data_IF_391201157481
#
_entry.id   IF_391201157481
#
_cell.length_a   1.000
_cell.length_b   1.000
_cell.length_c   1.000
_cell.angle_alpha   90.00
_cell.angle_beta   90.00
_cell.angle_gamma   90.00
#
_symmetry.space_group_name_H-M   'P 1'
#
loop_
_entity.id
_entity.type
_entity.pdbx_description
1 polymer ?
#
# COMPACT_ATOMS: atom_id res chain seq x y z
N UNK A 1 -15.10 -6.00 -32.44
CA UNK A 1 -15.26 -5.22 -31.09
C UNK A 1 -15.65 -6.53 -29.95
N UNK A 2 -15.25 -6.20 -28.98
CA UNK A 2 -15.83 -6.83 -27.50
C UNK A 2 -16.41 -5.57 -26.87
N UNK A 3 -17.68 -6.69 -25.90
CA UNK A 3 -18.38 -5.49 -24.90
C UNK A 3 -17.79 -4.65 -23.97
N UNK A 4 -16.45 -4.81 -23.34
CA UNK A 4 -15.14 -4.15 -22.97
C UNK A 4 -14.98 -3.09 -23.44
N UNK A 5 -14.27 -2.77 -24.51
CA UNK A 5 -14.27 -2.25 -25.50
C UNK A 5 -15.64 -0.57 -25.59
N UNK A 6 -16.99 -1.07 -25.80
CA UNK A 6 -17.95 -0.40 -25.78
C UNK A 6 -17.96 0.52 -24.54
N UNK A 7 -17.98 -0.40 -22.91
CA UNK A 7 -17.67 0.05 -22.10
C UNK A 7 -16.70 1.28 -21.91
N UNK A 8 -15.47 1.26 -22.54
CA UNK A 8 -14.35 2.48 -22.47
C UNK A 8 -14.66 3.74 -23.74
N UNK A 9 -15.69 3.43 -24.16
CA UNK A 9 -16.25 4.63 -25.28
C UNK A 9 -17.68 5.15 -24.60
N UNK A 10 -18.52 4.53 -23.81
CA UNK A 10 -19.28 5.48 -23.35
C UNK A 10 -18.57 6.56 -22.50
N UNK A 11 -19.78 7.72 -22.41
CA UNK A 11 -19.30 8.70 -21.50
C UNK A 11 -19.98 8.10 -20.21
N UNK A 12 -20.61 7.54 -19.84
CA UNK A 12 -21.70 7.49 -18.86
C UNK A 12 -22.23 5.99 -18.57
N UNK A 13 -22.46 4.79 -17.70
CA UNK A 13 -22.83 3.55 -17.47
C UNK A 13 -22.94 3.32 -16.40
N UNK A 14 -24.53 2.26 -16.12
CA UNK A 14 -24.75 2.03 -14.82
C UNK A 14 -24.09 0.36 -14.45
N UNK A 15 -24.08 0.93 -12.66
CA UNK A 15 -23.18 -0.16 -12.12
C UNK A 15 -24.24 -0.86 -11.41
N UNK A 16 -24.52 -1.72 -11.07
CA UNK A 16 -25.34 -2.63 -9.80
C UNK A 16 -23.99 -3.00 -9.12
N UNK A 17 -24.05 -2.99 -7.51
CA UNK A 17 -23.11 -2.92 -6.57
C UNK A 17 -24.20 -4.50 -5.94
N UNK A 18 -23.71 -5.76 -6.48
CA UNK A 18 -24.15 -7.10 -5.63
C UNK A 18 -23.41 -7.07 -4.19
N UNK A 19 -24.01 -7.11 -2.71
CA UNK A 19 -23.34 -7.73 -1.90
C UNK A 19 -24.08 -9.10 -1.55
N UNK A 20 -23.36 -9.78 -1.08
CA UNK A 20 -23.39 -11.16 -0.06
C UNK A 20 -23.23 -11.48 0.61
N UNK A 21 -23.93 -12.57 1.24
CA UNK A 21 -23.66 -13.06 2.75
C UNK A 21 -22.63 -13.82 3.22
N UNK A 22 -22.10 -14.54 2.57
CA UNK A 22 -21.45 -15.07 2.55
C UNK A 22 -19.86 -15.08 1.70
N UNK A 23 -18.72 -15.63 1.64
CA UNK A 23 -17.69 -15.63 0.71
C UNK A 23 -18.12 -16.41 -0.47
N UNK A 24 -17.71 -15.88 -1.88
CA UNK A 24 -17.69 -16.64 -3.18
C UNK A 24 -16.94 -17.33 -2.94
N UNK A 25 -16.95 -18.75 -3.38
CA UNK A 25 -15.80 -20.15 -3.29
C UNK A 25 -14.27 -19.87 -4.21
N UNK A 26 -13.89 -19.82 -3.67
CA UNK A 26 -12.57 -19.31 -4.51
C UNK A 26 -12.42 -20.50 -5.97
N UNK A 27 -12.92 -21.62 -6.47
CA UNK A 27 -12.94 -22.59 -7.89
C UNK A 27 -13.79 -22.01 -8.87
N UNK A 28 -14.62 -21.19 -8.54
CA UNK A 28 -15.82 -20.45 -9.21
C UNK A 28 -15.55 -19.15 -9.85
N UNK A 29 -15.54 -19.43 -11.51
CA UNK A 29 -15.31 -18.06 -12.14
C UNK A 29 -16.69 -17.26 -11.67
N UNK A 30 -17.11 -16.47 -10.92
CA UNK A 30 -18.17 -16.13 -10.88
C UNK A 30 -18.97 -15.00 -11.94
N UNK A 31 -17.49 -14.09 -12.74
CA UNK A 31 -17.85 -13.19 -13.80
C UNK A 31 -18.84 -14.53 -15.18
N UNK A 32 -18.32 -15.75 -15.50
CA UNK A 32 -19.18 -16.23 -16.74
C UNK A 32 -20.47 -16.69 -16.39
N UNK A 33 -20.38 -17.03 -14.95
CA UNK A 33 -21.68 -17.93 -14.62
C UNK A 33 -22.74 -16.23 -14.43
N UNK A 34 -22.15 -14.84 -14.13
CA UNK A 34 -23.02 -13.49 -14.07
C UNK A 34 -23.55 -13.64 -15.33
N UNK A 35 -22.77 -13.70 -16.48
CA UNK A 35 -22.34 -13.72 -17.88
C UNK A 35 -23.55 -14.52 -18.20
N UNK A 36 -23.60 -15.92 -18.13
CA UNK A 36 -24.69 -17.21 -18.29
C UNK A 36 -26.13 -16.52 -18.31
N UNK A 37 -26.35 -15.83 -16.57
CA UNK A 37 -27.61 -15.60 -16.61
C UNK A 37 -28.43 -14.41 -17.27
N UNK A 38 -27.41 -12.86 -18.00
CA UNK A 38 -27.86 -12.37 -19.27
C UNK A 38 -27.24 -11.92 -20.20
N UNK A 39 -27.42 -11.39 -21.07
CA UNK A 39 -26.78 -10.88 -21.97
C UNK A 39 -26.19 -9.76 -22.38
N UNK A 40 -27.11 -8.85 -21.53
CA UNK A 40 -26.46 -7.19 -21.80
C UNK A 40 -25.71 -6.32 -21.03
N UNK A 41 -24.84 -7.79 -20.28
CA UNK A 41 -24.15 -7.07 -18.88
C UNK A 41 -22.98 -6.75 -20.10
N UNK A 42 -22.10 -5.32 -19.94
CA UNK A 42 -20.71 -4.81 -20.61
C UNK A 42 -19.68 -5.69 -20.04
N UNK A 43 -19.57 -5.76 -18.83
CA UNK A 43 -18.46 -6.12 -18.11
C UNK A 43 -19.07 -6.66 -16.67
N UNK A 44 -17.99 -7.32 -15.56
CA UNK A 44 -18.21 -7.62 -13.97
C UNK A 44 -17.07 -7.84 -13.66
N UNK A 45 -17.07 -6.73 -12.52
CA UNK A 45 -15.74 -6.39 -12.12
C UNK A 45 -15.39 -7.32 -10.55
N UNK A 46 -14.81 -8.18 -10.42
CA UNK A 46 -14.39 -8.74 -8.75
C UNK A 46 -13.48 -7.78 -8.23
N UNK A 47 -13.59 -7.55 -7.03
CA UNK A 47 -12.47 -7.16 -5.96
C UNK A 47 -11.30 -7.80 -5.95
N UNK A 48 -10.20 -6.99 -5.89
CA UNK A 48 -8.92 -7.66 -5.76
C UNK A 48 -8.94 -8.40 -4.17
N UNK A 49 -9.93 -8.25 -3.41
CA UNK A 49 -9.40 -8.89 -2.07
C UNK A 49 -10.08 -10.37 -2.07
N UNK A 50 -9.81 -11.18 -1.88
CA UNK A 50 -9.95 -12.73 -1.74
C UNK A 50 -11.06 -13.04 -0.94
N UNK A 51 -11.00 -12.03 0.40
CA UNK A 51 -12.04 -12.57 1.10
C UNK A 51 -13.58 -11.15 1.26
N UNK A 52 -13.45 -10.54 0.23
CA UNK A 52 -14.49 -9.72 -0.47
C UNK A 52 -16.05 -10.32 -0.20
N UNK A 53 -17.14 -10.04 -0.23
CA UNK A 53 -18.42 -10.41 -0.60
C UNK A 53 -19.37 -9.48 -1.12
N UNK A 54 -18.62 -9.06 -2.48
CA UNK A 54 -19.09 -8.43 -3.37
C UNK A 54 -18.61 -8.15 -4.65
N UNK A 55 -19.38 -8.68 -5.80
CA UNK A 55 -19.12 -8.13 -7.49
C UNK A 55 -19.56 -6.42 -7.69
N UNK A 56 -19.27 -5.94 -8.74
CA UNK A 56 -20.35 -5.13 -9.90
C UNK A 56 -20.27 -5.40 -10.87
N UNK A 57 -21.43 -5.13 -11.16
CA UNK A 57 -21.94 -5.74 -12.61
C UNK A 57 -22.58 -4.16 -13.63
N UNK A 58 -21.53 -4.35 -14.87
CA UNK A 58 -22.05 -3.00 -15.57
C UNK A 58 -22.65 -3.06 -16.60
N UNK A 59 -23.69 -2.01 -16.90
CA UNK A 59 -24.49 -2.40 -17.84
C UNK A 59 -24.50 -0.90 -19.07
N UNK A 60 -25.37 -0.74 -20.41
CA UNK A 60 -25.56 0.16 -21.46
C UNK A 60 -26.44 1.04 -20.27
N UNK A 61 -27.66 0.54 -19.82
CA UNK A 61 -28.71 1.01 -19.49
C UNK A 61 -29.51 0.98 -18.29
N UNK A 62 -30.27 1.72 -17.79
CA UNK A 62 -30.89 1.62 -16.67
C UNK A 62 -31.96 0.13 -16.39
N UNK A 63 -32.62 -0.08 -17.34
CA UNK A 63 -33.73 -0.90 -17.83
C UNK A 63 -32.74 -2.01 -17.56
N UNK A 64 -31.97 -2.27 -18.50
CA UNK A 64 -30.98 -3.13 -18.49
C UNK A 64 -30.43 -4.03 -17.19
N UNK A 65 -30.11 -3.04 -16.06
CA UNK A 65 -29.63 -3.13 -15.10
C UNK A 65 -30.89 -3.12 -14.35
N UNK A 66 -32.15 -2.70 -14.05
CA UNK A 66 -33.26 -3.15 -13.43
C UNK A 66 -34.00 -4.58 -13.71
N UNK A 67 -33.64 -5.00 -15.00
CA UNK A 67 -34.04 -6.25 -15.21
C UNK A 67 -33.46 -7.45 -14.54
N UNK A 68 -31.99 -7.19 -14.33
CA UNK A 68 -30.89 -8.35 -14.04
C UNK A 68 -31.48 -8.04 -12.76
N UNK A 69 -31.34 -7.03 -12.43
CA UNK A 69 -31.31 -6.80 -10.26
C UNK A 69 -33.08 -7.77 -10.47
N UNK A 70 -34.41 -7.56 -11.15
CA UNK A 70 -35.49 -8.31 -10.67
C UNK A 70 -34.85 -9.73 -10.93
N UNK A 71 -34.29 -10.39 -12.19
CA UNK A 71 -33.83 -12.02 -12.06
C UNK A 71 -33.28 -12.18 -10.73
N UNK A 72 -32.01 -11.29 -10.49
CA UNK A 72 -31.80 -11.52 -9.35
C UNK A 72 -32.51 -11.97 -7.91
N UNK A 73 -33.57 -11.34 -8.17
CA UNK A 73 -34.54 -11.17 -6.97
C UNK A 73 -35.18 -12.23 -6.69
N UNK A 74 -35.47 -12.83 -8.00
CA UNK A 74 -36.49 -14.37 -8.40
C UNK A 74 -35.74 -15.29 -7.83
N UNK A 75 -34.38 -15.34 -8.55
CA UNK A 75 -33.54 -17.10 -8.32
C UNK A 75 -33.10 -16.72 -7.05
N UNK A 76 -32.96 -15.63 -6.54
CA UNK A 76 -32.11 -15.84 -5.23
C UNK A 76 -30.61 -16.49 -4.93
N UNK A 77 -30.14 -17.31 -6.17
CA UNK A 77 -28.93 -17.13 -6.61
C UNK A 77 -28.26 -16.87 -7.62
N UNK A 78 -26.79 -16.98 -7.99
CA UNK A 78 -26.37 -16.73 -9.07
C UNK A 78 -25.83 -18.05 -9.77
N UNK A 79 -26.68 -19.00 -10.68
CA UNK A 79 -26.36 -19.47 -11.46
C UNK A 79 -27.14 -21.02 -10.56
N UNK A 80 -25.99 -21.73 -10.69
CA UNK A 80 -25.90 -22.99 -9.54
C UNK A 80 -25.66 -22.62 -8.02
N UNK A 81 -25.24 -21.51 -7.41
CA UNK A 81 -24.46 -21.07 -6.75
C UNK A 81 -25.67 -20.37 -5.24
N UNK A 82 -25.85 -20.99 -4.28
CA UNK A 82 -26.80 -20.20 -3.04
C UNK A 82 -26.16 -18.92 -2.42
N UNK A 83 -26.05 -18.02 -3.95
CA UNK A 83 -25.46 -16.67 -2.92
C UNK A 83 -26.83 -15.96 -2.65
N UNK A 84 -26.81 -15.70 -0.73
CA UNK A 84 -28.08 -14.72 -0.46
C UNK A 84 -27.57 -13.73 -0.76
N UNK A 85 -27.95 -12.63 -1.31
CA UNK A 85 -28.25 -11.66 -1.57
C UNK A 85 -28.37 -10.69 -0.75
N UNK A 86 -27.43 -9.62 0.22
CA UNK A 86 -27.73 -8.66 1.04
C UNK A 86 -28.27 -7.54 0.32
N UNK A 87 -27.80 -6.58 -0.54
CA UNK A 87 -27.75 -4.96 -0.61
C UNK A 87 -27.56 -5.43 -2.47
N UNK A 88 -28.39 -4.95 -3.32
CA UNK A 88 -28.55 -4.56 -4.47
C UNK A 88 -28.71 -3.11 -4.98
N UNK A 89 -28.04 -2.11 -5.14
CA UNK A 89 -27.87 -0.61 -5.21
C UNK A 89 -27.28 -0.58 -7.11
N UNK A 90 -28.22 0.02 -7.98
CA UNK A 90 -27.89 0.67 -9.04
C UNK A 90 -27.30 2.19 -9.02
N UNK A 91 -26.53 2.54 -9.63
CA UNK A 91 -25.53 3.87 -9.78
C UNK A 91 -25.14 4.36 -11.17
N UNK A 92 -25.92 5.37 -11.36
CA UNK A 92 -25.61 5.88 -12.48
C UNK A 92 -23.76 6.16 -12.44
N UNK A 93 -22.73 5.58 -12.75
CA UNK A 93 -21.07 5.69 -13.22
C UNK A 93 -20.77 6.55 -14.72
N UNK A 94 -20.46 7.44 -14.27
CA UNK A 94 -19.91 8.65 -15.15
C UNK A 94 -18.05 8.15 -15.43
N UNK A 95 -17.77 7.75 -16.33
CA UNK A 95 -16.11 7.63 -16.00
C UNK A 95 -15.89 9.21 -15.89
N UNK A 96 -15.65 10.04 -14.80
CA UNK A 96 -14.95 11.08 -13.90
C UNK A 96 -13.59 10.67 -14.92
N UNK A 97 -13.71 11.81 -15.93
CA UNK A 97 -12.09 12.25 -16.32
C UNK A 97 -11.23 12.21 -15.24
N UNK A 98 -10.55 11.04 -15.12
CA UNK A 98 -9.24 10.71 -13.79
C UNK A 98 -8.62 12.23 -14.18
N UNK A 99 -9.01 12.73 -13.13
CA UNK A 99 -8.04 14.36 -12.49
C UNK A 99 -6.84 14.28 -11.99
N UNK A 100 -5.80 13.42 -12.87
CA UNK A 100 -4.36 13.21 -12.65
C UNK A 100 -3.90 14.19 -12.04
N UNK A 101 -3.74 14.90 -12.45
CA UNK A 101 -3.21 16.12 -11.63
C UNK A 101 -3.49 16.59 -10.16
N UNK A 102 -4.78 16.28 -10.03
CA UNK A 102 -5.20 16.41 -8.71
C UNK A 102 -5.13 15.41 -7.74
N UNK A 103 -4.93 13.63 -8.19
CA UNK A 103 -5.05 12.70 -7.74
C UNK A 103 -3.48 12.45 -7.20
N UNK A 104 -2.32 13.28 -8.37
CA UNK A 104 -1.06 13.08 -8.37
C UNK A 104 -0.39 13.95 -7.68
N UNK A 105 -0.84 15.44 -7.15
CA UNK A 105 -0.88 16.48 -6.38
C UNK A 105 -1.10 16.00 -4.93
N UNK A 106 -2.54 15.18 -5.06
CA UNK A 106 -2.57 14.37 -3.57
C UNK A 106 -1.91 13.43 -3.30
N UNK A 107 -1.63 12.56 -4.12
CA UNK A 107 -0.35 11.34 -3.83
C UNK A 107 1.29 12.32 -3.32
N UNK A 108 1.39 12.89 -4.41
CA UNK A 108 2.36 13.64 -3.89
C UNK A 108 2.74 14.26 -2.48
N UNK A 109 1.97 15.18 -2.03
CA UNK A 109 1.70 15.49 -0.61
C UNK A 109 1.21 14.78 0.36
N UNK A 110 1.25 13.28 -0.10
CA UNK A 110 0.83 11.99 0.71
C UNK A 110 1.78 11.45 0.99
N UNK A 111 3.37 11.50 -0.03
CA UNK A 111 4.52 10.88 -0.20
C UNK A 111 4.93 12.39 0.64
N UNK A 112 5.41 13.23 0.59
CA UNK A 112 6.11 14.49 1.61
C UNK A 112 5.63 15.02 2.94
N UNK A 113 4.09 14.85 3.32
CA UNK A 113 4.08 14.86 4.53
C UNK A 113 4.02 12.90 5.23
N UNK A 114 4.24 12.03 4.74
CA UNK A 114 4.75 11.11 5.61
C UNK A 114 6.22 10.82 5.56
N UNK A 115 6.81 11.35 4.33
CA UNK A 115 8.57 11.57 4.36
C UNK A 115 9.20 12.65 5.79
N UNK A 116 8.10 13.61 5.87
CA UNK A 116 8.32 14.88 7.04
C UNK A 116 8.35 13.50 8.27
N UNK A 117 6.83 13.45 8.41
CA UNK A 117 6.69 12.26 10.00
C UNK A 117 7.29 11.30 10.10
N UNK A 118 8.42 10.71 9.37
CA UNK A 118 9.19 9.74 9.07
C UNK A 118 10.85 10.41 9.60
N UNK A 119 10.99 11.24 9.13
CA UNK A 119 12.04 12.46 9.45
C UNK A 119 11.67 12.82 11.15
N UNK A 120 10.64 13.81 11.25
CA UNK A 120 10.70 13.54 13.08
C UNK A 120 11.10 12.65 13.55
N UNK A 121 11.36 11.27 13.14
CA UNK A 121 12.00 9.61 14.09
C UNK A 121 12.81 9.60 14.05
N UNK A 122 14.26 10.26 12.95
CA UNK A 122 15.06 10.16 12.80
C UNK A 122 16.08 11.45 14.24
N UNK A 123 17.30 11.58 14.06
CA UNK A 123 18.67 12.15 14.66
C UNK A 123 19.10 12.98 13.18
N UNK A 124 20.06 14.14 13.54
CA UNK A 124 20.80 14.74 12.54
C UNK A 124 21.98 13.96 12.43
N UNK A 125 22.13 12.60 13.41
CA UNK A 125 23.17 11.88 13.36
C UNK A 125 23.51 11.35 12.01
N UNK A 126 24.73 10.88 11.39
CA UNK A 126 24.48 9.43 10.73
C UNK A 126 25.94 8.72 11.60
N UNK A 127 25.66 7.11 11.60
CA UNK A 127 26.65 6.67 11.94
C UNK A 127 27.53 5.97 10.70
N UNK A 128 28.75 5.68 10.33
CA UNK A 128 29.51 5.11 9.61
C UNK A 128 30.02 3.73 10.25
N UNK A 129 29.64 2.65 9.41
CA UNK A 129 30.12 1.74 10.03
C UNK A 129 30.79 0.42 9.01
N UNK A 130 31.63 -0.56 9.26
CA UNK A 130 32.28 -0.96 7.93
C UNK A 130 33.64 -0.20 6.99
N UNK A 131 33.98 1.25 7.28
CA UNK A 131 34.74 1.91 6.68
C UNK A 131 36.13 1.18 6.94
N UNK A 132 37.02 1.23 6.25
CA UNK A 132 38.37 0.80 5.92
C UNK A 132 38.99 1.32 6.65
N UNK A 133 40.44 0.86 7.83
CA UNK A 133 40.47 1.51 8.46
C UNK A 133 41.98 3.07 8.14
N UNK A 134 42.27 2.77 6.29
CA UNK A 134 43.16 3.42 5.63
C UNK A 134 42.03 4.96 5.07
N UNK A 135 40.69 5.04 5.87
CA UNK A 135 39.72 6.36 5.34
C UNK A 135 40.30 7.50 6.51
N UNK A 136 40.80 8.17 5.70
CA UNK A 136 41.19 9.80 6.71
C UNK A 136 40.21 10.33 7.01
N UNK A 137 40.40 11.43 7.36
CA UNK A 137 39.40 12.45 7.76
C UNK A 137 38.85 12.99 6.32
N UNK A 138 39.59 13.77 5.49
CA UNK A 138 39.68 14.38 4.26
C UNK A 138 38.73 13.43 3.04
N UNK A 139 38.88 12.32 3.05
CA UNK A 139 38.02 11.53 2.59
C UNK A 139 36.58 11.30 2.89
N UNK A 140 36.69 11.40 4.11
CA UNK A 140 34.73 11.96 4.95
C UNK A 140 34.61 13.22 4.89
N UNK A 141 35.43 14.04 4.75
CA UNK A 141 34.28 15.45 4.19
C UNK A 141 34.28 15.22 2.75
N UNK A 142 34.90 15.10 1.95
CA UNK A 142 34.77 14.83 0.73
C UNK A 142 33.24 14.20 0.28
N UNK A 143 33.22 12.63 1.03
CA UNK A 143 31.60 12.02 1.05
C UNK A 143 30.23 12.56 1.54
N UNK A 144 30.74 13.70 2.71
CA UNK A 144 29.89 13.80 3.40
C UNK A 144 29.83 15.65 3.06
N UNK A 145 29.48 16.60 2.49
CA UNK A 145 29.60 17.46 2.03
C UNK A 145 28.51 18.01 2.70
N UNK A 146 28.91 19.28 3.78
CA UNK A 146 28.27 20.45 4.40
C UNK A 146 27.49 19.70 5.67
N UNK A 147 28.66 18.87 6.39
CA UNK A 147 28.28 18.13 7.63
C UNK A 147 28.84 19.58 8.30
N UNK A 148 28.31 19.44 9.79
CA UNK A 148 28.66 20.11 10.80
C UNK A 148 29.81 19.63 11.70
N UNK A 149 29.88 18.48 11.98
CA UNK A 149 30.80 18.11 12.68
C UNK A 149 31.21 16.27 12.01
N UNK A 150 32.32 15.93 11.61
CA UNK A 150 32.95 14.88 11.58
C UNK A 150 33.71 14.24 13.29
N UNK A 151 32.90 13.02 13.59
CA UNK A 151 33.50 12.48 14.84
C UNK A 151 34.69 11.09 14.05
N UNK A 152 35.57 10.88 13.93
CA UNK A 152 36.30 9.68 13.99
C UNK A 152 36.32 8.59 15.41
N UNK A 153 36.30 7.55 15.23
CA UNK A 153 36.05 6.42 16.26
C UNK A 153 36.90 5.27 15.98
N UNK A 154 37.92 5.02 17.18
CA UNK A 154 38.67 3.44 16.88
C UNK A 154 38.00 2.51 17.86
N UNK A 155 36.35 2.41 17.22
CA UNK A 155 35.88 0.97 17.67
C UNK A 155 35.39 0.22 16.01
N UNK A 156 35.25 -1.04 16.40
CA UNK A 156 35.55 -2.09 14.63
C UNK A 156 34.47 -2.06 14.38
N UNK A 157 32.85 -1.50 14.97
CA UNK A 157 31.37 -1.41 14.63
C UNK A 157 31.13 -0.04 14.17
N UNK A 158 31.97 0.91 14.69
CA UNK A 158 31.12 2.35 14.39
C UNK A 158 32.84 2.98 14.34
N UNK A 159 33.18 3.32 13.30
CA UNK A 159 33.98 4.13 12.67
C UNK A 159 34.08 5.50 12.61
N UNK A 160 32.85 6.46 12.42
CA UNK A 160 32.70 7.85 12.17
C UNK A 160 31.38 8.30 12.52
N UNK A 161 31.29 9.00 13.17
CA UNK A 161 30.10 10.06 13.46
C UNK A 161 30.35 11.49 12.83
N UNK A 162 28.53 11.13 11.72
CA UNK A 162 28.84 12.84 10.94
C UNK A 162 27.56 13.48 11.60
N UNK A 163 27.16 14.78 11.98
CA UNK A 163 26.23 15.71 12.54
C UNK A 163 25.93 16.43 11.51
N UNK A 164 24.53 16.98 11.40
CA UNK A 164 24.06 17.51 10.20
C UNK A 164 23.28 18.71 11.21
N UNK A 165 22.71 19.92 10.49
CA UNK A 165 22.16 20.50 10.96
C UNK A 165 20.38 20.43 11.26
N UNK A 166 20.32 19.39 10.71
CA UNK A 166 18.58 18.78 10.68
C UNK A 166 18.73 17.17 10.15
N UNK A 167 17.65 16.64 10.43
CA UNK A 167 17.12 15.48 10.29
C UNK A 167 17.40 14.96 8.94
N UNK A 168 16.84 15.86 8.03
CA UNK A 168 16.68 16.11 6.99
C UNK A 168 18.05 16.14 6.04
N UNK A 169 18.84 17.07 6.45
CA UNK A 169 20.30 16.85 5.96
C UNK A 169 20.85 15.44 6.33
N UNK A 170 21.00 14.96 7.13
CA UNK A 170 21.05 14.26 7.41
C UNK A 170 20.92 12.91 6.42
N UNK A 171 19.78 13.00 6.19
CA UNK A 171 18.74 11.85 5.22
C UNK A 171 19.05 11.84 4.30
N UNK A 172 19.16 12.82 3.36
CA UNK A 172 19.20 13.85 2.21
C UNK A 172 20.86 13.06 1.60
N UNK A 173 21.98 13.59 2.66
CA UNK A 173 23.38 13.03 2.76
C UNK A 173 23.25 11.66 2.37
N UNK A 174 22.90 10.71 3.30
CA UNK A 174 23.01 9.42 3.33
C UNK A 174 22.36 8.59 2.12
N UNK A 175 21.15 9.67 1.44
CA UNK A 175 20.47 9.01 0.08
C UNK A 175 21.74 9.30 -0.63
N UNK A 176 22.21 10.61 -1.21
CA UNK A 176 23.32 11.05 -2.16
C UNK A 176 24.42 9.75 -1.99
N UNK A 177 24.98 9.51 -0.74
CA UNK A 177 26.08 8.73 -1.11
C UNK A 177 25.86 7.12 -1.68
N UNK A 178 24.69 6.78 -1.55
CA UNK A 178 23.83 5.32 -2.08
C UNK A 178 24.92 4.64 -3.17
N UNK A 179 25.91 5.21 -4.10
CA UNK A 179 26.50 4.55 -5.07
C UNK A 179 28.06 4.87 -4.82
N UNK A 180 28.50 5.50 -3.52
CA UNK A 180 29.81 5.28 -2.98
C UNK A 180 29.72 4.43 -1.94
N UNK A 181 28.97 4.13 -1.11
CA UNK A 181 28.53 3.24 0.07
C UNK A 181 28.52 2.06 -0.80
N UNK A 182 27.93 1.77 -2.55
CA UNK A 182 28.04 0.43 -2.77
C UNK A 182 29.11 0.06 -3.21
N UNK A 183 30.05 0.70 -4.07
CA UNK A 183 31.37 1.16 -4.25
C UNK A 183 32.54 0.70 -3.00
N UNK A 184 32.56 1.27 -1.89
CA UNK A 184 33.67 1.85 -1.06
C UNK A 184 33.04 0.57 0.16
N UNK A 185 31.82 -0.47 0.27
CA UNK A 185 31.32 -1.31 1.16
C UNK A 185 31.52 -0.89 2.43
N UNK A 186 31.27 0.92 2.77
CA UNK A 186 31.00 0.83 4.05
C UNK A 186 29.38 1.01 3.99
N UNK A 187 28.87 1.30 5.71
CA UNK A 187 27.68 1.49 5.84
C UNK A 187 26.80 2.47 6.60
N UNK A 188 26.14 3.44 6.02
CA UNK A 188 25.53 4.62 6.75
C UNK A 188 24.44 4.35 7.10
N UNK A 189 24.27 4.48 8.64
CA UNK A 189 23.28 4.26 9.39
C UNK A 189 22.69 5.53 10.06
N UNK A 190 20.78 5.96 9.70
CA UNK A 190 20.45 7.14 10.45
C UNK A 190 20.19 6.94 11.73
N UNK A 191 20.49 6.85 13.06
CA UNK A 191 20.29 6.71 14.11
C UNK A 191 18.63 7.15 14.60
N UNK A 192 17.65 6.49 15.25
CA UNK A 192 16.13 7.28 15.79
C UNK A 192 16.87 7.75 16.74
N UNK A 193 15.86 9.39 16.91
CA UNK A 193 15.82 9.73 17.80
C UNK A 193 14.97 8.77 19.33
N UNK A 194 15.54 9.20 20.38
CA UNK A 194 14.87 7.81 21.35
C UNK A 194 13.79 8.67 21.87
N UNK A 195 12.69 8.18 21.11
CA UNK A 195 11.40 7.98 22.17
C UNK A 195 11.46 7.36 22.76
N UNK A 196 10.80 7.76 24.36
CA UNK A 196 10.42 6.54 25.62
C UNK A 196 9.36 5.65 25.27
N UNK A 197 9.27 5.21 23.91
CA UNK A 197 8.10 4.68 24.19
C UNK A 197 8.23 3.04 23.01
N UNK A 198 10.13 3.01 23.24
CA UNK A 198 10.39 1.47 23.29
C UNK A 198 9.15 1.04 24.47
N UNK A 199 8.34 0.75 24.43
CA UNK A 199 7.70 -0.08 25.19
C UNK A 199 7.71 -2.12 24.68
N UNK A 200 8.31 -2.75 25.51
CA UNK A 200 8.81 -4.09 24.78
C UNK A 200 8.14 -4.64 24.77
N UNK A 201 7.66 -5.37 23.66
CA UNK A 201 6.95 -6.09 22.89
C UNK A 201 7.24 -7.43 24.34
N UNK A 202 6.27 -7.85 25.06
CA UNK A 202 6.16 -8.97 26.08
C UNK A 202 6.19 -9.88 25.04
N UNK A 203 7.25 -10.89 25.10
CA UNK A 203 6.71 -12.08 24.38
C UNK A 203 6.12 -12.94 24.37
N UNK A 204 5.16 -13.33 22.71
CA UNK A 204 3.89 -13.93 22.87
C UNK A 204 4.28 -14.73 23.05
N UNK A 205 4.13 -15.57 24.38
CA UNK A 205 4.87 -16.84 25.26
C UNK A 205 3.77 -17.03 26.54
N UNK A 206 3.83 -16.25 27.63
CA UNK A 206 3.02 -16.16 28.68
C UNK A 206 1.46 -16.41 28.95
N UNK A 207 1.26 -17.76 28.58
CA UNK A 207 0.54 -18.03 28.59
C UNK A 207 0.39 -19.76 28.25
N UNK A 208 0.36 -20.99 29.03
CA UNK A 208 -0.57 -20.88 30.04
C UNK A 208 0.69 -22.04 31.15
N UNK A 209 0.30 -22.45 32.67
CA UNK A 209 -0.78 -22.50 33.33
C UNK A 209 -0.09 -22.79 34.66
N UNK A 210 -1.32 -22.09 35.39
CA UNK A 210 -0.97 -22.70 36.87
C UNK A 210 -2.73 -23.39 37.13
N UNK A 211 -2.51 -24.31 36.87
CA UNK A 211 -3.87 -25.08 37.37
C UNK A 211 -4.23 -25.36 38.88
N UNK A 212 -5.30 -25.73 39.38
CA UNK A 212 -6.22 -26.10 40.77
C UNK A 212 -4.88 -27.19 41.05
N UNK A 213 -5.31 -27.48 42.27
CA UNK A 213 -4.66 -28.55 43.25
C UNK A 213 -3.42 -27.93 44.44
N UNK A 214 -3.88 -28.23 45.59
CA UNK A 214 -4.68 -28.76 46.83
C UNK A 214 -5.72 -27.97 47.33
#
# INVERSE_FOLDING_TARGET
>A
MGKKDKLHQMESYYTLFIKFSRRIPNPLNIKDEVLSMYSNILNVRKPRQKSARWILVDFETIEYAEEFKKILLEKKHISTLPVKVKKLNIKLSDHSKPDNERQDKLNSLARQTFESKKLEKYTNKLLVTNLSENVTMNELREWFPNHLHIEMKHAPKVRAIITYSSAKEAFDARLALKHTIAKEKFRVIILLMNSENFKRKKPVGERYFENEIE
#
